data_IF_216507420399
#
_entry.id   IF_216507420399
#
_cell.length_a   1.000
_cell.length_b   1.000
_cell.length_c   1.000
_cell.angle_alpha   90.00
_cell.angle_beta   90.00
_cell.angle_gamma   90.00
#
_symmetry.space_group_name_H-M   'P 1'
#
loop_
_entity.id
_entity.type
_entity.pdbx_description
1 polymer ?
#
# COMPACT_ATOMS: atom_id res chain seq x y z
N UNK A 1 -22.23 35.13 22.11
CA UNK A 1 -22.58 33.78 21.27
C UNK A 1 -21.99 33.11 22.05
N UNK A 2 -23.05 31.65 21.90
CA UNK A 2 -22.95 30.56 22.69
C UNK A 2 -21.67 29.82 22.72
N UNK A 3 -20.76 29.34 23.53
CA UNK A 3 -19.73 28.69 23.62
C UNK A 3 -20.81 27.00 24.10
N UNK A 4 -21.00 26.40 23.05
CA UNK A 4 -21.64 25.42 23.11
C UNK A 4 -20.76 23.84 21.94
N UNK A 5 -20.54 22.87 23.48
CA UNK A 5 -20.20 21.75 23.04
C UNK A 5 -18.17 21.15 23.06
N UNK A 6 -17.89 21.53 24.08
CA UNK A 6 -16.19 20.64 24.15
C UNK A 6 -16.68 19.55 24.96
N UNK A 7 -17.37 19.35 25.78
CA UNK A 7 -17.92 18.81 26.62
C UNK A 7 -17.97 17.18 26.82
N UNK A 8 -16.99 16.31 25.95
CA UNK A 8 -17.90 15.05 25.17
C UNK A 8 -16.66 13.85 24.46
N UNK A 9 -15.06 14.96 23.94
CA UNK A 9 -14.07 14.34 23.20
C UNK A 9 -13.24 14.04 24.03
N UNK A 10 -12.49 12.89 24.33
CA UNK A 10 -11.82 12.08 25.69
C UNK A 10 -10.36 13.33 24.66
N UNK A 11 -9.51 13.64 25.49
CA UNK A 11 -8.12 14.78 25.22
C UNK A 11 -7.40 13.94 24.30
N UNK A 12 -7.40 12.40 24.12
CA UNK A 12 -6.96 11.22 23.52
C UNK A 12 -7.59 11.39 21.80
N UNK A 13 -8.84 11.84 21.72
CA UNK A 13 -9.67 11.73 20.44
C UNK A 13 -9.32 13.18 20.16
N UNK A 14 -8.85 14.71 20.68
CA UNK A 14 -8.45 15.98 20.41
C UNK A 14 -6.89 15.62 19.64
N UNK A 15 -6.26 14.74 20.49
CA UNK A 15 -4.74 14.63 19.74
C UNK A 15 -4.44 13.21 18.86
N UNK A 16 -5.24 12.82 18.71
CA UNK A 16 -5.22 11.94 17.00
C UNK A 16 -6.30 12.32 16.42
N UNK A 17 -7.07 13.51 16.67
CA UNK A 17 -7.47 13.92 15.84
C UNK A 17 -6.60 15.30 14.89
N UNK A 18 -5.86 15.82 16.21
CA UNK A 18 -4.76 16.97 15.39
C UNK A 18 -3.97 16.25 14.85
N UNK A 19 -2.99 14.84 15.09
CA UNK A 19 -2.04 14.21 14.83
C UNK A 19 -2.81 14.16 13.44
N UNK A 20 -3.94 13.45 12.91
CA UNK A 20 -4.65 12.63 11.72
C UNK A 20 -4.22 14.01 10.73
N UNK A 21 -4.72 15.39 11.20
CA UNK A 21 -4.61 16.71 10.86
C UNK A 21 -3.65 17.71 10.29
N UNK A 22 -2.37 16.86 10.84
CA UNK A 22 -1.11 17.28 10.57
C UNK A 22 -0.09 15.91 9.65
N UNK A 23 -1.19 15.89 9.06
CA UNK A 23 -0.44 14.16 8.37
C UNK A 23 0.71 13.74 8.72
N UNK A 24 0.55 13.21 10.07
CA UNK A 24 1.88 12.73 10.95
C UNK A 24 2.47 11.38 10.17
N UNK A 25 1.28 11.19 10.30
CA UNK A 25 1.66 9.93 9.40
C UNK A 25 2.18 9.26 8.14
N UNK A 26 1.59 10.25 7.25
CA UNK A 26 1.96 10.19 5.91
C UNK A 26 3.80 11.01 5.73
N UNK A 27 4.34 11.77 6.83
CA UNK A 27 5.06 12.23 7.39
C UNK A 27 5.96 11.19 7.72
N UNK A 28 5.84 10.35 8.87
CA UNK A 28 6.92 9.69 9.20
C UNK A 28 6.91 8.01 8.69
N UNK A 29 5.99 8.00 7.55
CA UNK A 29 6.18 6.66 6.74
C UNK A 29 7.14 7.11 5.84
N UNK A 30 6.93 8.02 4.94
CA UNK A 30 8.15 8.26 4.05
C UNK A 30 9.24 8.17 4.66
N UNK A 31 9.65 9.41 5.82
CA UNK A 31 10.63 9.95 6.24
C UNK A 31 11.54 8.13 6.78
N UNK A 32 10.97 7.37 7.55
CA UNK A 32 11.57 6.11 7.45
C UNK A 32 12.06 5.45 6.59
N UNK A 33 11.10 5.43 5.17
CA UNK A 33 11.74 4.40 3.90
C UNK A 33 12.81 5.13 3.46
N UNK A 34 12.70 6.55 3.21
CA UNK A 34 13.78 7.14 2.74
C UNK A 34 14.88 6.83 3.23
N UNK A 35 14.80 7.35 4.61
CA UNK A 35 16.19 6.85 5.99
C UNK A 35 16.83 5.69 5.48
N UNK A 36 15.86 4.58 5.77
CA UNK A 36 16.43 3.30 5.59
C UNK A 36 17.11 3.10 4.07
N UNK A 37 16.57 3.31 3.34
CA UNK A 37 17.27 3.44 1.84
C UNK A 37 18.54 4.17 1.59
N UNK A 38 18.63 5.42 1.95
CA UNK A 38 19.76 6.30 2.21
C UNK A 38 20.81 5.24 2.98
N UNK A 39 20.07 4.96 4.22
CA UNK A 39 21.44 4.26 5.20
C UNK A 39 22.01 2.80 4.76
N UNK A 40 20.64 2.19 3.94
CA UNK A 40 21.61 1.28 3.31
C UNK A 40 22.52 1.35 1.99
N UNK A 41 22.36 2.49 1.22
CA UNK A 41 23.35 2.39 0.20
C UNK A 41 24.47 3.18 0.56
N UNK A 42 24.62 4.42 1.43
CA UNK A 42 25.60 3.97 2.32
C UNK A 42 26.52 3.00 3.22
N UNK A 43 25.70 2.31 3.40
CA UNK A 43 26.30 1.19 4.65
C UNK A 43 26.71 0.46 3.00
N UNK A 44 26.44 0.47 2.09
CA UNK A 44 26.97 -0.78 0.95
C UNK A 44 27.86 0.37 0.16
N UNK A 45 27.76 1.51 -0.31
CA UNK A 45 28.68 1.95 -0.61
C UNK A 45 30.02 2.24 0.30
N UNK A 46 30.34 2.32 1.53
CA UNK A 46 31.16 2.19 2.44
C UNK A 46 31.69 3.03 2.41
N UNK A 47 30.64 4.39 2.61
CA UNK A 47 30.68 5.84 2.83
C UNK A 47 31.60 6.39 3.96
N UNK A 48 31.20 5.58 4.99
CA UNK A 48 32.00 5.61 6.38
C UNK A 48 32.06 4.63 6.90
N UNK A 49 33.36 4.13 7.53
CA UNK A 49 34.10 3.13 8.36
C UNK A 49 32.47 3.28 9.83
N UNK A 50 32.44 4.25 10.51
CA UNK A 50 31.40 4.50 11.68
C UNK A 50 29.53 4.68 11.03
N UNK A 51 29.03 3.50 11.32
CA UNK A 51 27.85 3.46 10.96
C UNK A 51 27.16 4.51 11.22
N UNK A 52 27.33 5.35 12.36
CA UNK A 52 26.70 5.97 13.03
C UNK A 52 26.55 7.34 12.52
N UNK A 53 27.74 7.53 11.67
CA UNK A 53 27.81 9.06 10.64
C UNK A 53 27.10 8.30 9.57
N UNK A 54 26.68 7.40 8.62
CA UNK A 54 26.08 6.86 7.60
C UNK A 54 24.65 7.07 8.04
N UNK A 55 24.20 6.62 9.70
CA UNK A 55 22.95 7.06 10.19
C UNK A 55 22.46 8.45 10.01
N UNK A 56 23.18 8.89 10.82
CA UNK A 56 22.95 11.01 10.95
C UNK A 56 23.11 11.32 9.91
N UNK A 57 23.62 11.10 8.59
CA UNK A 57 23.12 11.59 7.27
C UNK A 57 21.94 11.04 6.54
N UNK A 58 21.85 9.34 6.86
CA UNK A 58 20.40 9.50 6.34
C UNK A 58 19.35 10.17 6.72
N UNK A 59 19.84 10.15 8.01
CA UNK A 59 18.51 10.66 8.87
C UNK A 59 17.83 12.12 8.09
N UNK A 60 19.21 12.97 8.57
CA UNK A 60 19.11 14.51 7.76
C UNK A 60 18.91 14.29 6.15
N UNK A 61 19.30 14.05 5.25
CA UNK A 61 18.84 13.85 3.95
C UNK A 61 17.28 13.20 3.81
N UNK A 62 16.85 12.47 4.70
CA UNK A 62 15.34 11.67 4.14
C UNK A 62 14.61 13.13 4.84
N UNK A 63 14.68 13.76 6.06
CA UNK A 63 14.13 14.83 6.60
C UNK A 63 13.94 15.61 5.44
N UNK A 64 15.19 15.97 4.07
CA UNK A 64 15.33 16.77 3.65
C UNK A 64 14.24 16.40 2.69
N UNK A 65 14.50 15.49 2.43
CA UNK A 65 13.54 14.95 1.30
C UNK A 65 11.90 15.20 1.36
N UNK A 66 11.42 14.98 2.42
CA UNK A 66 10.19 15.41 2.49
C UNK A 66 9.58 16.90 2.54
N UNK A 67 10.83 17.37 3.42
CA UNK A 67 10.13 19.22 3.29
C UNK A 67 10.53 19.38 2.32
N UNK A 68 11.33 19.33 1.49
CA UNK A 68 12.19 20.54 0.27
C UNK A 68 12.02 19.82 -0.95
N UNK A 69 11.33 18.27 -1.22
CA UNK A 69 10.89 17.66 -2.67
C UNK A 69 9.37 17.64 -2.82
N UNK A 70 8.68 18.07 -3.88
CA UNK A 70 6.98 17.61 -4.34
C UNK A 70 7.17 16.22 -4.33
N UNK A 71 7.76 15.33 -4.47
CA UNK A 71 8.02 13.77 -4.44
C UNK A 71 7.61 13.49 -3.02
N UNK A 72 8.48 14.27 -1.67
CA UNK A 72 7.82 13.59 -0.71
C UNK A 72 6.73 13.56 -0.02
N UNK A 73 6.43 14.71 -0.21
CA UNK A 73 4.33 15.14 0.02
C UNK A 73 3.34 13.74 -1.06
N UNK A 74 4.03 13.89 -1.73
CA UNK A 74 3.13 13.19 -3.21
C UNK A 74 3.34 11.13 -2.58
N UNK A 75 4.78 10.79 -2.40
CA UNK A 75 4.72 9.83 -1.58
C UNK A 75 4.01 9.46 -0.58
N UNK A 76 4.15 10.48 0.66
CA UNK A 76 3.17 10.71 1.65
C UNK A 76 2.18 9.85 1.33
N UNK A 77 1.16 10.47 1.01
CA UNK A 77 -0.38 9.97 0.86
C UNK A 77 0.04 8.78 -0.11
N UNK A 78 0.67 8.54 -0.72
CA UNK A 78 0.28 7.32 -1.96
C UNK A 78 0.41 5.92 -0.85
N UNK A 79 1.58 5.78 -0.15
CA UNK A 79 2.03 4.85 0.91
C UNK A 79 0.71 4.80 1.67
N UNK A 80 0.69 5.75 2.65
CA UNK A 80 -0.10 5.83 3.65
C UNK A 80 -1.76 5.64 3.42
N UNK A 81 -2.09 5.71 1.96
CA UNK A 81 -3.65 5.44 1.48
C UNK A 81 -3.10 4.06 0.89
N UNK A 82 -2.23 4.01 0.37
CA UNK A 82 -2.29 2.31 -0.27
C UNK A 82 -2.05 1.19 0.98
N UNK A 83 -0.89 0.98 2.00
CA UNK A 83 -1.31 0.55 3.40
C UNK A 83 -1.94 0.76 4.06
N UNK A 84 -2.78 1.93 4.11
CA UNK A 84 -4.10 2.20 5.20
C UNK A 84 -5.20 1.03 4.28
N UNK A 85 -5.36 1.46 3.14
CA UNK A 85 -6.24 0.50 1.93
C UNK A 85 -5.87 -1.15 2.21
N UNK A 86 -4.59 -1.79 2.08
CA UNK A 86 -4.74 -3.01 2.43
C UNK A 86 -4.39 -3.59 3.50
N UNK A 87 -4.22 -2.58 4.66
CA UNK A 87 -4.78 -2.95 6.36
C UNK A 87 -6.37 -2.85 6.42
N UNK A 88 -7.13 -2.14 5.68
CA UNK A 88 -9.20 -2.70 5.32
C UNK A 88 -9.36 -3.82 4.58
N UNK A 89 -8.46 -4.30 3.69
CA UNK A 89 -8.64 -5.72 3.12
C UNK A 89 -8.11 -6.65 3.76
N UNK A 90 -7.08 -6.13 4.09
CA UNK A 90 -6.56 -7.51 5.15
C UNK A 90 -7.58 -7.87 6.91
N UNK A 91 -7.80 -6.67 7.01
CA UNK A 91 -8.70 -6.63 8.03
C UNK A 91 -10.55 -7.49 7.36
N UNK A 92 -10.57 -7.05 6.43
CA UNK A 92 -11.97 -7.56 5.98
C UNK A 92 -11.75 -9.12 5.56
N UNK A 93 -10.47 -9.52 5.12
CA UNK A 93 -10.31 -11.09 5.11
C UNK A 93 -9.97 -11.85 6.06
N UNK A 94 -9.81 -10.94 7.35
CA UNK A 94 -9.57 -11.94 8.28
C UNK A 94 -11.28 -11.85 8.93
N UNK A 95 -12.03 -10.85 9.10
CA UNK A 95 -13.30 -11.10 9.22
C UNK A 95 -13.90 -12.13 8.67
N UNK A 96 -13.87 -12.23 7.06
CA UNK A 96 -14.45 -13.33 6.42
C UNK A 96 -13.94 -15.01 6.49
N UNK A 97 -12.63 -14.92 7.67
CA UNK A 97 -11.83 -16.20 8.02
C UNK A 97 -12.35 -16.47 9.17
N UNK A 98 -12.86 -15.26 9.69
CA UNK A 98 -13.74 -16.00 11.25
C UNK A 98 -14.80 -16.41 11.07
N UNK A 99 -15.75 -15.83 9.78
CA UNK A 99 -17.08 -15.96 9.97
C UNK A 99 -17.01 -18.07 9.18
N UNK A 100 -16.06 -18.16 8.26
CA UNK A 100 -16.15 -19.21 7.71
C UNK A 100 -15.95 -20.17 8.76
N UNK A 101 -14.68 -20.32 9.73
CA UNK A 101 -14.44 -20.70 10.73
C UNK A 101 -15.45 -21.09 11.90
N UNK A 102 -16.15 -20.11 12.27
CA UNK A 102 -17.58 -20.12 12.82
C UNK A 102 -18.47 -21.16 12.15
N UNK A 103 -18.85 -21.03 11.16
CA UNK A 103 -19.52 -21.86 10.23
C UNK A 103 -19.14 -23.63 9.94
N UNK A 104 -17.87 -23.51 10.32
CA UNK A 104 -17.23 -25.27 10.75
C UNK A 104 -16.61 -25.11 9.33
N UNK A 105 -16.32 -24.34 8.49
CA UNK A 105 -15.77 -23.99 7.63
C UNK A 105 -13.87 -24.56 7.55
N UNK A 106 -13.59 -25.17 6.96
CA UNK A 106 -11.76 -24.70 7.49
C UNK A 106 -11.60 -24.03 6.00
N UNK A 107 -10.35 -23.37 6.45
CA UNK A 107 -9.84 -21.78 5.54
C UNK A 107 -9.45 -23.45 4.46
N UNK A 108 -8.61 -24.29 4.69
CA UNK A 108 -7.80 -25.17 3.51
C UNK A 108 -8.92 -25.49 2.53
N UNK A 109 -10.36 -25.97 2.83
CA UNK A 109 -11.10 -26.10 2.17
C UNK A 109 -11.87 -25.00 1.11
N UNK A 110 -12.13 -23.94 1.75
CA UNK A 110 -12.43 -22.87 0.33
C UNK A 110 -11.00 -22.25 -0.25
N UNK A 111 -10.02 -22.25 0.01
CA UNK A 111 -9.22 -21.93 -0.56
C UNK A 111 -7.92 -23.02 -1.76
N UNK A 112 -8.88 -24.35 -1.59
CA UNK A 112 -8.83 -25.47 -2.44
C UNK A 112 -6.70 -25.49 -2.11
N UNK A 113 -6.47 -27.03 -1.64
CA UNK A 113 -5.19 -27.37 -1.75
C UNK A 113 -4.25 -27.63 -3.09
N UNK A 114 -4.71 -27.28 -4.24
CA UNK A 114 -4.57 -27.19 -5.54
C UNK A 114 -4.21 -26.27 -6.11
N UNK A 115 -4.60 -25.08 -5.69
CA UNK A 115 -4.37 -23.94 -7.13
C UNK A 115 -3.91 -22.44 -5.84
N UNK A 116 -2.49 -22.58 -5.86
CA UNK A 116 -1.84 -21.84 -4.94
C UNK A 116 -1.67 -20.56 -5.98
N UNK A 117 -1.73 -21.01 -7.08
CA UNK A 117 -1.51 -19.89 -8.58
C UNK A 117 -2.63 -19.12 -9.20
N UNK A 118 -3.81 -19.75 -8.28
CA UNK A 118 -5.55 -18.84 -8.44
C UNK A 118 -5.21 -18.28 -7.23
N UNK A 119 -4.82 -18.42 -6.00
CA UNK A 119 -4.96 -17.58 -4.92
C UNK A 119 -4.04 -16.27 -4.97
N UNK A 120 -2.44 -16.28 -5.68
CA UNK A 120 -1.65 -15.94 -6.11
C UNK A 120 -1.83 -14.99 -7.15
N UNK A 121 -3.14 -14.98 -8.04
CA UNK A 121 -3.72 -14.58 -9.00
C UNK A 121 -4.70 -13.45 -8.48
N UNK A 122 -5.64 -14.08 -7.25
CA UNK A 122 -6.19 -13.21 -6.80
C UNK A 122 -6.08 -12.28 -6.42
N UNK A 123 -4.75 -12.36 -5.32
CA UNK A 123 -4.65 -11.65 -4.64
C UNK A 123 -3.50 -10.58 -5.30
N UNK A 124 -2.62 -10.60 -6.56
CA UNK A 124 -1.93 -10.18 -7.78
C UNK A 124 -3.55 -9.06 -8.54
N UNK A 125 -3.99 -9.44 -8.30
CA UNK A 125 -5.58 -8.61 -9.08
C UNK A 125 -6.00 -7.83 -7.88
N UNK A 126 -6.15 -8.11 -6.50
CA UNK A 126 -6.83 -7.14 -5.66
C UNK A 126 -5.97 -5.90 -5.24
N UNK A 127 -3.92 -5.94 -5.41
CA UNK A 127 -3.14 -5.95 -5.07
C UNK A 127 -3.16 -4.70 -6.31
N UNK A 128 -3.11 -5.05 -7.16
CA UNK A 128 -3.57 -3.64 -8.45
C UNK A 128 -4.73 -3.12 -8.59
N UNK A 129 -6.08 -3.86 -8.17
CA UNK A 129 -7.11 -2.93 -8.19
C UNK A 129 -6.32 -1.91 -6.64
N UNK A 130 -6.29 -2.05 -5.88
CA UNK A 130 -5.73 -1.45 -4.68
C UNK A 130 -4.57 -0.51 -5.07
N UNK A 131 -3.86 -0.64 -5.57
CA UNK A 131 -2.56 0.20 -6.32
C UNK A 131 -3.46 1.29 -7.42
N UNK A 132 -4.36 0.81 -8.21
CA UNK A 132 -5.18 1.92 -8.96
C UNK A 132 -5.97 2.76 -8.21
N UNK A 133 -6.53 2.07 -7.20
CA UNK A 133 -7.91 2.75 -6.63
C UNK A 133 -7.21 4.15 -5.42
N UNK A 134 -5.67 3.95 -5.36
CA UNK A 134 -5.00 4.86 -4.33
C UNK A 134 -4.20 5.94 -5.31
N UNK A 135 -4.13 5.90 -6.71
CA UNK A 135 -3.77 6.95 -7.92
C UNK A 135 -2.89 6.68 -7.88
N UNK A 136 -2.32 5.05 -8.31
CA UNK A 136 -0.94 4.74 -8.22
C UNK A 136 -0.15 5.27 -9.84
N UNK A 137 -1.28 5.24 -10.73
CA UNK A 137 -1.60 5.82 -11.99
C UNK A 137 -0.81 6.91 -12.44
N UNK A 138 -1.38 8.00 -11.29
CA UNK A 138 -1.21 9.04 -11.35
C UNK A 138 0.05 9.61 -10.86
N UNK A 139 1.04 8.98 -10.05
CA UNK A 139 2.24 9.03 -9.40
C UNK A 139 2.89 8.79 -10.73
N UNK A 140 2.96 7.84 -11.62
CA UNK A 140 3.63 7.45 -12.79
C UNK A 140 3.45 8.82 -14.11
N UNK A 141 2.14 9.70 -13.81
CA UNK A 141 1.94 10.61 -14.58
C UNK A 141 1.32 9.90 -15.85
N UNK A 142 1.09 8.47 -15.83
CA UNK A 142 0.09 7.69 -16.68
C UNK A 142 -1.19 8.42 -17.02
N UNK A 143 -1.67 8.53 -18.13
CA UNK A 143 -2.94 8.98 -18.91
C UNK A 143 -3.89 7.44 -18.31
N UNK A 144 -5.26 8.19 -17.67
CA UNK A 144 -5.95 6.98 -17.17
C UNK A 144 -6.52 5.99 -18.85
N UNK A 145 -6.17 6.97 -19.81
CA UNK A 145 -6.67 6.30 -21.30
C UNK A 145 -5.78 5.05 -21.53
N UNK A 146 -4.37 4.86 -21.29
CA UNK A 146 -3.39 4.26 -21.41
C UNK A 146 -3.60 3.13 -20.97
N UNK A 147 -3.95 3.33 -19.78
CA UNK A 147 -3.55 2.08 -18.61
C UNK A 147 -5.55 1.29 -19.11
N UNK A 148 -6.36 2.13 -19.27
CA UNK A 148 -7.77 1.38 -19.90
C UNK A 148 -7.43 0.39 -20.58
N UNK A 149 -6.88 1.47 -22.22
CA UNK A 149 -6.07 0.37 -23.28
C UNK A 149 -5.32 -0.98 -22.94
N UNK A 150 -3.74 -0.76 -22.36
CA UNK A 150 -3.42 -1.97 -21.93
C UNK A 150 -4.01 -2.69 -20.96
N UNK A 151 -5.32 -2.44 -20.05
CA UNK A 151 -6.10 -3.33 -19.42
C UNK A 151 -6.85 -3.99 -20.51
N UNK A 152 -7.84 -3.70 -21.01
CA UNK A 152 -8.45 -3.98 -22.17
C UNK A 152 -7.85 -4.82 -23.14
N UNK A 153 -6.34 -4.82 -23.55
CA UNK A 153 -5.70 -5.46 -24.43
C UNK A 153 -5.18 -6.86 -23.49
N UNK A 154 -5.01 -7.09 -22.39
CA UNK A 154 -4.75 -7.58 -21.23
C UNK A 154 -6.03 -8.74 -21.39
N UNK A 155 -7.22 -8.48 -21.05
CA UNK A 155 -8.52 -8.68 -20.84
C UNK A 155 -8.79 -9.52 -22.34
N UNK A 156 -8.23 -8.70 -23.31
CA UNK A 156 -8.27 -9.52 -24.86
C UNK A 156 -7.32 -10.47 -24.81
N UNK A 157 -6.14 -10.82 -24.26
CA UNK A 157 -4.96 -11.83 -24.59
C UNK A 157 -5.23 -12.93 -23.95
N UNK A 158 -6.26 -12.44 -22.43
CA UNK A 158 -6.67 -13.46 -21.75
C UNK A 158 -7.42 -14.60 -21.81
N UNK A 159 -8.60 -13.54 -22.48
CA UNK A 159 -9.87 -14.25 -23.05
C UNK A 159 -9.36 -15.15 -24.29
N UNK A 160 -8.47 -14.49 -25.19
CA UNK A 160 -8.08 -15.27 -26.22
C UNK A 160 -7.29 -16.63 -26.03
N UNK A 161 -6.18 -16.41 -24.88
CA UNK A 161 -5.74 -17.69 -24.07
C UNK A 161 -6.63 -18.90 -23.49
N UNK A 162 -7.59 -17.94 -22.88
CA UNK A 162 -8.22 -18.83 -22.28
C UNK A 162 -9.19 -19.50 -23.46
N UNK A 163 -9.75 -19.00 -23.92
CA UNK A 163 -10.73 -19.64 -26.08
C UNK A 163 -9.92 -20.70 -26.68
N UNK A 164 -8.61 -20.23 -26.63
CA UNK A 164 -7.29 -21.13 -27.27
C UNK A 164 -7.11 -22.75 -26.28
N UNK A 165 -6.81 -22.40 -24.98
CA UNK A 165 -6.42 -23.83 -24.13
C UNK A 165 -8.17 -24.20 -23.76
N UNK A 166 -8.94 -23.89 -24.51
CA UNK A 166 -10.56 -24.69 -24.49
C UNK A 166 -10.73 -25.78 -24.99
N UNK A 167 -9.85 -25.95 -25.88
CA UNK A 167 -9.93 -26.86 -27.30
C UNK A 167 -9.10 -28.03 -27.39
N UNK A 168 -7.73 -28.80 -26.50
CA UNK A 168 -7.01 -29.47 -26.30
C UNK A 168 -7.52 -30.86 -25.27
N UNK A 169 -9.27 -30.49 -25.31
CA UNK A 169 -9.84 -31.59 -24.18
C UNK A 169 -11.01 -32.48 -25.12
N UNK A 170 -10.29 -32.69 -26.14
CA UNK A 170 -11.28 -33.71 -26.65
C UNK A 170 -9.99 -35.05 -27.38
#
# INVERSE_FOLDING_TARGET
>A
MPVAESAGQSPIDIMLGNMNRLDIFDFFFVWLLFFVIIYAILKKAEFSEELSVNAVISFVVAFFIINYTPIGMTLGTFFSTLFGLAAVIIAGLLVGILFLGMAGIKFEEVLGKSNKTAIAVLLGFLAIIAFISVGGLNFFNIESDIVITLFMLLLMLFAVMFISNGDESK
#
